data_IF_078061997365
#
_entry.id   IF_078061997365
#
_cell.length_a   1.000
_cell.length_b   1.000
_cell.length_c   1.000
_cell.angle_alpha   90.00
_cell.angle_beta   90.00
_cell.angle_gamma   90.00
#
_symmetry.space_group_name_H-M   'P 1'
#
loop_
_entity.id
_entity.type
_entity.pdbx_description
1 polymer ?
#
# COMPACT_ATOMS: atom_id res chain seq x y z
N UNK A 1 -5.38 -20.87 24.50
CA UNK A 1 -5.16 -21.96 23.76
C UNK A 1 -5.81 -21.60 21.76
N UNK A 2 -4.54 -20.50 20.95
CA UNK A 2 -5.10 -19.99 19.86
C UNK A 2 -5.00 -21.26 19.24
N UNK A 3 -6.22 -21.58 18.55
CA UNK A 3 -6.58 -22.60 17.52
C UNK A 3 -6.32 -21.97 16.05
N UNK A 4 -5.30 -22.80 15.45
CA UNK A 4 -5.01 -22.84 14.00
C UNK A 4 -3.70 -21.32 13.73
N UNK A 5 -2.67 -21.16 14.29
CA UNK A 5 -1.58 -20.48 13.35
C UNK A 5 -1.25 -21.35 12.36
N UNK A 6 -1.72 -21.06 11.08
CA UNK A 6 -0.41 -22.03 10.16
C UNK A 6 0.61 -22.10 10.31
N UNK A 7 0.93 -22.98 10.62
CA UNK A 7 2.73 -23.17 10.53
C UNK A 7 3.01 -22.90 9.37
N UNK A 8 3.72 -21.72 9.60
CA UNK A 8 5.01 -21.52 7.99
C UNK A 8 6.01 -21.94 8.16
N UNK A 9 5.92 -23.16 7.63
CA UNK A 9 7.32 -24.07 7.43
C UNK A 9 7.96 -24.29 5.86
N UNK A 10 7.14 -23.45 5.04
CA UNK A 10 8.27 -23.60 3.55
C UNK A 10 8.11 -22.18 2.88
N UNK A 11 8.82 -21.82 2.12
CA UNK A 11 8.87 -21.01 1.41
C UNK A 11 7.32 -20.44 0.48
N UNK A 12 6.36 -21.57 0.42
CA UNK A 12 5.44 -21.29 -0.50
C UNK A 12 4.21 -21.07 0.67
N UNK A 13 4.62 -21.27 2.08
CA UNK A 13 3.38 -21.10 3.07
C UNK A 13 3.93 -19.50 3.07
N UNK A 14 5.05 -18.73 3.46
CA UNK A 14 5.40 -17.74 3.78
C UNK A 14 5.05 -16.96 2.76
N UNK A 15 5.32 -16.72 1.33
CA UNK A 15 4.66 -16.25 0.41
C UNK A 15 3.04 -16.09 -0.09
N UNK A 16 2.43 -17.43 -0.06
CA UNK A 16 0.91 -17.48 0.27
C UNK A 16 0.60 -16.45 1.70
N UNK A 17 1.26 -16.31 2.84
CA UNK A 17 0.92 -15.37 3.90
C UNK A 17 1.32 -14.00 3.48
N UNK A 18 2.45 -13.58 2.83
CA UNK A 18 2.98 -11.89 2.75
C UNK A 18 1.56 -12.14 1.44
N UNK A 19 1.26 -12.98 0.58
CA UNK A 19 0.16 -12.34 -0.27
C UNK A 19 -1.05 -11.99 0.17
N UNK A 20 -1.63 -12.64 1.23
CA UNK A 20 -3.19 -12.61 1.89
C UNK A 20 -2.43 -11.07 2.69
N UNK A 21 -1.68 -10.81 3.48
CA UNK A 21 -0.68 -9.74 3.95
C UNK A 21 -0.88 -8.46 2.84
N UNK A 22 -0.10 -8.73 2.25
CA UNK A 22 -0.66 -7.34 0.88
C UNK A 22 -2.10 -7.38 0.50
N UNK A 23 -2.69 -8.10 0.07
CA UNK A 23 -3.70 -7.92 -0.13
C UNK A 23 -5.39 -7.49 1.04
N UNK A 24 -4.78 -8.07 1.89
CA UNK A 24 -5.46 -7.30 3.27
C UNK A 24 -5.21 -5.54 3.62
N UNK A 25 -3.79 -5.29 3.29
CA UNK A 25 -3.15 -4.19 3.61
C UNK A 25 -3.86 -3.37 2.44
N UNK A 26 -3.86 -3.46 1.29
CA UNK A 26 -4.48 -2.57 -0.08
C UNK A 26 -5.60 -2.41 0.02
N UNK A 27 -6.55 -3.54 0.74
CA UNK A 27 -8.14 -2.50 0.76
C UNK A 27 -8.21 -2.21 2.68
N UNK A 28 -7.42 -1.61 3.21
CA UNK A 28 -7.36 -0.79 4.10
C UNK A 28 -6.95 0.44 3.97
N UNK A 29 -5.86 0.16 2.61
CA UNK A 29 -4.98 1.76 1.81
C UNK A 29 -6.15 2.30 0.86
N UNK A 30 -7.18 1.28 0.53
CA UNK A 30 -7.86 2.11 -0.28
C UNK A 30 -9.12 2.58 0.35
N UNK A 31 -9.49 2.20 1.84
CA UNK A 31 -10.35 2.92 2.59
C UNK A 31 -9.72 4.72 3.19
N UNK A 32 -8.33 4.24 3.32
CA UNK A 32 -7.94 5.63 4.37
C UNK A 32 -7.53 6.83 2.81
N UNK A 33 -7.49 6.17 1.83
CA UNK A 33 -7.19 6.95 0.49
C UNK A 33 -8.60 7.83 0.26
N UNK A 34 -9.75 7.45 0.15
CA UNK A 34 -10.94 7.94 0.48
C UNK A 34 -10.86 9.00 1.50
N UNK A 35 -10.44 8.69 2.70
CA UNK A 35 -10.24 9.95 3.58
C UNK A 35 -9.70 10.73 3.54
N UNK A 36 -8.55 10.05 2.99
CA UNK A 36 -7.35 11.43 2.77
C UNK A 36 -7.81 12.64 1.65
N UNK A 37 -8.27 11.82 0.89
CA UNK A 37 -8.92 12.85 -0.55
C UNK A 37 -9.64 13.98 0.19
N UNK A 38 -10.57 13.57 0.83
CA UNK A 38 -11.57 14.60 1.85
C UNK A 38 -10.89 15.28 2.83
N UNK A 39 -9.50 14.67 3.02
CA UNK A 39 -8.76 16.00 4.12
C UNK A 39 -7.96 16.58 3.37
N UNK A 40 -7.63 16.95 2.63
CA UNK A 40 -6.67 17.38 1.50
C UNK A 40 -6.95 18.47 0.82
N UNK A 41 -6.41 19.80 1.04
CA UNK A 41 -6.95 21.27 0.44
C UNK A 41 -5.91 21.79 -1.14
N UNK A 42 -5.04 21.03 -0.67
CA UNK A 42 -4.23 21.62 -1.93
C UNK A 42 -4.34 20.57 -3.13
N UNK A 43 -4.92 20.94 -4.29
CA UNK A 43 -5.52 20.36 -5.44
C UNK A 43 -4.74 18.93 -5.98
N UNK A 44 -3.37 19.57 -5.93
CA UNK A 44 -2.44 18.45 -6.58
C UNK A 44 -2.26 17.24 -5.79
N UNK A 45 -2.03 17.41 -4.49
CA UNK A 45 -2.29 16.23 -3.91
C UNK A 45 -3.67 15.17 -3.75
N UNK A 46 -4.70 16.18 -4.05
CA UNK A 46 -5.77 15.55 -3.94
C UNK A 46 -5.75 14.77 -5.04
N UNK A 47 -5.22 15.37 -6.23
CA UNK A 47 -5.64 14.67 -7.50
C UNK A 47 -4.29 13.61 -7.46
N UNK A 48 -3.27 13.39 -6.82
CA UNK A 48 -2.17 11.99 -6.36
C UNK A 48 -3.10 10.72 -5.79
N UNK A 49 -3.88 11.97 -4.70
CA UNK A 49 -4.65 10.47 -4.17
C UNK A 49 -5.86 10.12 -4.73
N UNK A 50 -6.62 10.63 -5.79
CA UNK A 50 -7.42 10.10 -6.67
C UNK A 50 -6.84 9.55 -7.52
N UNK A 51 -6.16 9.91 -7.99
CA UNK A 51 -5.18 8.70 -9.14
C UNK A 51 -4.74 7.01 -8.32
N UNK A 52 -4.23 7.62 -7.03
CA UNK A 52 -3.47 6.38 -6.06
C UNK A 52 -4.78 5.36 -5.81
N UNK A 53 -5.98 6.11 -5.68
CA UNK A 53 -6.96 5.30 -5.76
C UNK A 53 -7.53 4.35 -6.68
N UNK A 54 -7.55 4.87 -7.77
CA UNK A 54 -7.65 3.93 -9.07
C UNK A 54 -6.78 3.14 -9.07
N UNK A 55 -5.39 3.36 -8.83
CA UNK A 55 -4.13 2.11 -9.39
C UNK A 55 -4.42 1.14 -8.15
N UNK A 56 -4.85 1.33 -6.66
CA UNK A 56 -5.15 1.07 -5.31
C UNK A 56 -6.14 -0.69 -6.03
N UNK A 57 -7.17 0.11 -6.65
CA UNK A 57 -8.29 -1.32 -6.90
C UNK A 57 -7.51 -1.91 -8.20
N UNK A 58 -7.02 -1.34 -9.46
CA UNK A 58 -6.29 -2.29 -10.07
C UNK A 58 -5.60 -3.37 -9.67
N UNK A 59 -4.82 -2.65 -8.39
CA UNK A 59 -3.84 -3.55 -7.70
C UNK A 59 -4.14 -4.79 -7.24
N UNK A 60 -5.41 -4.20 -6.63
CA UNK A 60 -6.24 -5.26 -5.58
C UNK A 60 -6.71 -6.69 -6.72
N UNK A 61 -7.31 -6.17 -8.26
CA UNK A 61 -7.55 -7.49 -8.49
C UNK A 61 -6.30 -7.89 -9.68
N UNK A 62 -4.95 -7.32 -9.47
CA UNK A 62 -3.47 -7.96 -10.09
C UNK A 62 -3.03 -9.39 -8.75
N UNK A 63 -3.34 -9.17 -7.89
CA UNK A 63 -3.74 -9.59 -6.61
C UNK A 63 -4.64 -10.85 -6.90
N UNK A 64 -6.01 -10.71 -7.13
CA UNK A 64 -6.70 -11.97 -6.94
C UNK A 64 -6.50 -12.31 -8.60
N UNK A 65 -5.61 -12.07 -9.42
CA UNK A 65 -5.29 -12.73 -10.59
C UNK A 65 -4.02 -13.63 -10.12
N UNK A 66 -3.32 -13.08 -9.06
CA UNK A 66 -2.00 -13.94 -8.62
C UNK A 66 -2.23 -14.74 -7.96
N UNK A 67 -3.70 -14.84 -7.09
CA UNK A 67 -4.13 -15.77 -6.41
C UNK A 67 -5.19 -17.07 -7.24
N UNK A 68 -5.70 -16.65 -8.14
CA UNK A 68 -6.24 -17.63 -9.23
C UNK A 68 -5.02 -18.29 -10.13
N UNK A 69 -3.93 -17.60 -10.35
CA UNK A 69 -2.76 -18.83 -11.07
C UNK A 69 -2.22 -19.24 -9.66
N UNK A 70 -2.00 -19.30 -8.43
CA UNK A 70 -2.02 -20.30 -7.17
C UNK A 70 -2.73 -21.34 -7.24
N UNK A 71 -4.01 -21.54 -7.92
CA UNK A 71 -5.29 -22.15 -7.52
C UNK A 71 -5.68 -22.14 -6.25
N UNK A 72 -5.76 -20.52 -5.44
CA UNK A 72 -5.87 -19.85 -4.81
C UNK A 72 -7.36 -19.13 -4.54
N UNK A 73 -8.21 -18.91 -3.51
CA UNK A 73 -9.18 -18.06 -3.11
C UNK A 73 -8.45 -16.50 -2.78
N UNK A 74 -8.48 -15.12 -3.28
CA UNK A 74 -8.39 -14.20 -2.48
C UNK A 74 -9.22 -14.18 -1.38
N UNK A 75 -7.62 -13.60 -0.17
CA UNK A 75 -7.97 -13.89 0.95
C UNK A 75 -7.08 -13.02 2.05
N UNK A 76 -7.46 -11.97 2.49
CA UNK A 76 -6.42 -10.97 3.41
C UNK A 76 -6.12 -11.71 4.61
N UNK A 77 -5.31 -11.71 5.03
CA UNK A 77 -4.85 -11.52 7.02
C UNK A 77 -4.55 -10.18 7.35
N UNK A 78 -5.04 -10.19 8.60
CA UNK A 78 -4.70 -9.29 9.61
C UNK A 78 -2.88 -8.68 9.69
N UNK A 79 -3.26 -7.49 8.99
CA UNK A 79 -1.85 -6.99 9.05
C UNK A 79 -1.25 -6.01 10.02
N UNK A 80 -0.56 -5.93 10.94
CA UNK A 80 -0.37 -4.84 12.07
C UNK A 80 0.09 -3.74 11.52
N UNK A 81 1.52 -4.06 10.78
CA UNK A 81 2.09 -3.20 10.07
C UNK A 81 1.38 -1.80 9.45
N UNK A 82 0.29 -2.39 8.43
CA UNK A 82 -0.32 -1.31 7.95
C UNK A 82 -1.43 -0.54 8.80
N UNK A 83 -1.98 -1.60 9.51
CA UNK A 83 -3.23 -1.00 9.96
C UNK A 83 -2.40 0.17 11.23
N UNK A 84 -1.22 -0.13 11.51
CA UNK A 84 -0.24 0.74 12.55
C UNK A 84 0.14 1.93 12.09
N UNK A 85 0.62 2.23 10.80
CA UNK A 85 0.57 2.83 9.37
C UNK A 85 -0.53 4.01 9.48
N UNK A 86 -1.84 3.56 9.04
CA UNK A 86 -2.74 3.59 8.64
C UNK A 86 -3.24 4.85 10.60
N UNK A 87 -3.52 4.26 11.18
CA UNK A 87 -3.41 4.60 12.65
C UNK A 87 -3.11 5.57 12.78
N UNK A 88 -1.64 6.10 13.14
CA UNK A 88 -0.61 6.74 13.34
C UNK A 88 -1.19 7.86 12.20
N UNK A 89 -1.20 8.27 11.22
CA UNK A 89 -1.70 8.98 10.09
C UNK A 89 -3.31 9.18 10.60
N UNK A 90 -4.30 8.84 10.79
CA UNK A 90 -5.55 8.97 11.14
C UNK A 90 -5.23 9.79 12.63
N UNK A 91 -4.40 9.53 13.64
CA UNK A 91 -4.80 10.03 14.99
C UNK A 91 -3.82 11.73 14.90
N UNK A 92 -2.67 11.72 14.12
CA UNK A 92 -2.14 12.77 13.78
C UNK A 92 -2.77 13.52 13.14
N UNK A 93 -3.76 13.36 12.59
CA UNK A 93 -4.10 14.35 11.12
C UNK A 93 -5.65 14.91 12.22
N UNK A 94 -5.91 14.36 13.33
CA UNK A 94 -6.41 15.46 14.63
C UNK A 94 -6.23 16.10 15.32
N UNK A 95 -4.70 16.11 15.50
CA UNK A 95 -4.03 16.71 15.77
C UNK A 95 -3.54 18.82 15.52
N UNK A 96 -3.44 18.16 13.89
CA UNK A 96 -3.32 19.29 13.07
C UNK A 96 -4.48 20.09 12.71
N UNK A 97 -4.40 21.56 13.26
CA UNK A 97 -5.64 22.73 13.03
C UNK A 97 -5.40 23.08 11.60
N UNK A 98 -4.05 23.46 10.94
CA UNK A 98 -4.12 24.13 10.01
C UNK A 98 -3.50 23.35 8.65
N UNK A 99 -4.35 23.89 8.05
CA UNK A 99 -5.17 22.42 6.43
C UNK A 99 -3.86 22.46 5.69
N UNK A 100 -2.57 23.45 5.87
CA UNK A 100 -1.62 23.36 4.90
C UNK A 100 -0.84 22.96 5.47
N UNK A 101 -0.18 22.63 7.01
CA UNK A 101 0.70 21.81 7.77
C UNK A 101 -0.11 20.22 7.63
N UNK A 102 -1.45 20.29 7.90
CA UNK A 102 -2.18 18.93 7.20
C UNK A 102 -1.61 18.21 6.10
N UNK A 103 -2.05 19.39 4.74
CA UNK A 103 -1.66 18.42 4.20
C UNK A 103 -0.33 18.27 3.72
N UNK A 104 0.48 18.45 4.25
CA UNK A 104 2.56 18.19 4.73
C UNK A 104 2.18 16.63 4.68
N UNK A 105 1.84 16.75 6.29
CA UNK A 105 1.15 15.26 7.19
C UNK A 105 0.94 14.60 6.34
N UNK A 106 0.00 14.42 5.28
CA UNK A 106 -0.82 13.53 4.79
C UNK A 106 -0.10 12.94 3.58
N UNK A 107 1.27 14.21 3.15
CA UNK A 107 2.08 13.33 2.21
C UNK A 107 2.64 12.55 2.45
N UNK A 108 3.25 13.01 3.84
CA UNK A 108 4.36 12.02 4.47
C UNK A 108 3.96 10.88 5.40
N UNK A 109 2.91 10.84 5.40
CA UNK A 109 1.90 9.57 5.79
C UNK A 109 1.55 8.90 4.49
N UNK A 110 0.94 9.18 3.31
CA UNK A 110 1.26 8.38 2.31
C UNK A 110 2.72 8.05 1.79
N UNK A 111 3.55 8.58 1.49
CA UNK A 111 4.84 8.25 1.11
C UNK A 111 5.29 6.95 2.44
N UNK A 112 4.83 6.97 3.93
CA UNK A 112 5.10 5.56 4.80
C UNK A 112 4.41 4.34 4.03
N UNK A 113 3.26 4.78 3.25
CA UNK A 113 2.11 3.66 3.20
C UNK A 113 3.34 3.03 1.41
N UNK A 114 3.44 4.03 0.87
CA UNK A 114 4.22 3.56 -0.44
C UNK A 114 5.44 2.56 -0.23
N UNK A 115 6.40 3.42 0.18
CA UNK A 115 7.84 2.39 1.43
C UNK A 115 7.31 1.18 2.08
N UNK A 116 6.23 1.18 2.53
CA UNK A 116 5.63 -0.17 3.37
C UNK A 116 5.40 -1.25 1.77
N UNK A 117 4.54 -1.29 0.67
CA UNK A 117 4.15 -1.44 -0.19
C UNK A 117 5.67 -1.73 -1.14
N UNK A 118 6.14 -0.69 -1.52
CA UNK A 118 7.75 -1.72 -2.22
C UNK A 118 8.22 -2.62 -1.53
N UNK A 119 8.37 -2.67 -0.51
CA UNK A 119 8.88 -3.36 0.47
C UNK A 119 8.24 -4.80 0.46
N UNK A 120 7.35 -5.07 0.49
CA UNK A 120 6.56 -5.97 -0.08
C UNK A 120 6.70 -6.71 -1.23
N UNK A 121 6.18 -5.46 -2.00
CA UNK A 121 5.83 -6.34 -3.74
C UNK A 121 7.25 -6.67 -4.16
N UNK A 122 8.44 -6.16 -3.93
CA UNK A 122 9.58 -6.06 -3.97
C UNK A 122 10.04 -7.41 -3.25
N UNK A 123 9.83 -7.88 -2.21
CA UNK A 123 10.26 -9.34 -1.64
C UNK A 123 8.91 -10.28 -2.32
N UNK A 124 7.96 -10.12 -2.62
CA UNK A 124 7.51 -11.03 -3.31
C UNK A 124 7.53 -11.29 -4.81
N UNK A 125 7.82 -10.31 -5.62
CA UNK A 125 8.60 -10.49 -7.02
C UNK A 125 9.69 -11.34 -6.91
N UNK A 126 10.68 -11.06 -5.56
CA UNK A 126 12.01 -11.84 -5.66
C UNK A 126 12.05 -13.16 -5.63
N UNK A 127 10.73 -13.72 -4.71
CA UNK A 127 10.18 -14.84 -4.05
C UNK A 127 9.60 -15.64 -5.08
N UNK A 128 8.60 -15.01 -5.95
CA UNK A 128 8.22 -15.10 -7.11
C UNK A 128 9.11 -15.98 -8.38
N UNK A 129 10.64 -15.45 -8.65
CA UNK A 129 11.15 -15.74 -9.20
C UNK A 129 12.18 -16.46 -8.70
N UNK A 130 12.63 -16.77 -8.13
CA UNK A 130 13.36 -17.95 -7.18
C UNK A 130 12.19 -19.31 -7.53
N UNK A 131 11.31 -19.15 -7.14
CA UNK A 131 9.99 -20.37 -6.78
C UNK A 131 9.54 -20.69 -8.51
N UNK A 132 10.02 -19.49 -9.66
CA UNK A 132 9.48 -20.07 -10.87
C UNK A 132 8.62 -19.51 -11.51
N UNK A 133 7.84 -18.66 -10.70
CA UNK A 133 6.61 -18.18 -10.79
C UNK A 133 6.59 -16.70 -11.89
N UNK A 134 7.09 -16.83 -13.21
CA UNK A 134 7.14 -15.56 -13.47
C UNK A 134 6.03 -15.11 -13.87
N UNK A 135 5.15 -15.81 -14.56
CA UNK A 135 4.22 -14.88 -14.53
C UNK A 135 3.32 -13.62 -12.83
N UNK A 136 3.41 -14.32 -11.67
CA UNK A 136 3.26 -13.63 -10.75
C UNK A 136 4.34 -12.95 -10.51
N UNK A 137 5.37 -13.14 -11.22
CA UNK A 137 6.41 -11.90 -10.93
C UNK A 137 6.29 -10.75 -11.52
N UNK A 138 5.62 -10.90 -12.71
CA UNK A 138 5.11 -9.75 -13.92
C UNK A 138 4.03 -9.07 -13.80
N UNK A 139 3.07 -9.58 -13.09
CA UNK A 139 2.13 -8.95 -12.66
C UNK A 139 2.18 -7.86 -11.33
N UNK A 140 3.50 -8.25 -10.42
CA UNK A 140 3.12 -7.66 -9.44
C UNK A 140 4.70 -6.45 -9.38
N UNK A 141 4.91 -6.80 -10.61
CA UNK A 141 6.38 -5.76 -11.03
C UNK A 141 5.67 -4.37 -11.64
N UNK A 142 4.22 -4.56 -11.87
CA UNK A 142 3.54 -3.61 -12.66
C UNK A 142 3.03 -2.36 -11.61
N UNK A 143 2.40 -3.01 -10.27
CA UNK A 143 2.34 -2.97 -8.48
C UNK A 143 2.96 -1.83 -8.48
N UNK A 144 4.66 -2.49 -8.42
CA UNK A 144 5.36 -1.96 -7.85
C UNK A 144 6.17 -0.83 -8.37
N UNK A 145 5.96 -0.45 -9.86
CA UNK A 145 6.31 0.73 -10.51
C UNK A 145 5.27 1.54 -10.20
N UNK A 146 3.99 1.36 -9.88
CA UNK A 146 3.31 2.12 -9.71
C UNK A 146 3.32 2.84 -7.93
N UNK A 147 4.08 1.74 -7.20
CA UNK A 147 4.21 2.60 -6.15
C UNK A 147 5.54 3.59 -6.06
N UNK A 148 6.23 2.83 -6.86
CA UNK A 148 7.55 3.81 -7.27
C UNK A 148 7.81 5.18 -7.29
N UNK A 149 6.45 5.18 -8.57
CA UNK A 149 5.86 6.40 -9.48
C UNK A 149 5.35 7.61 -8.53
N UNK A 150 4.19 6.30 -7.57
CA UNK A 150 3.37 7.62 -6.63
C UNK A 150 4.52 7.84 -5.43
N UNK A 151 5.40 7.31 -4.85
CA UNK A 151 6.36 8.25 -3.53
C UNK A 151 7.05 9.27 -4.52
N UNK A 152 7.29 8.62 -5.82
CA UNK A 152 8.26 10.11 -6.36
C UNK A 152 7.13 11.18 -6.55
N UNK A 153 6.10 10.95 -7.09
CA UNK A 153 5.37 12.61 -6.81
C UNK A 153 4.55 13.08 -5.64
N UNK A 154 4.66 12.07 -4.85
CA UNK A 154 4.38 12.57 -3.21
C UNK A 154 5.67 13.21 -3.05
N UNK A 155 6.98 13.21 -2.97
CA UNK A 155 8.17 13.43 -3.11
C UNK A 155 8.02 14.84 -3.90
N UNK A 156 7.69 14.81 -4.76
CA UNK A 156 7.73 16.37 -5.82
C UNK A 156 6.60 17.12 -5.57
N UNK A 157 5.35 16.91 -5.15
CA UNK A 157 4.69 17.83 -4.33
C UNK A 157 5.03 18.27 -3.23
N UNK A 158 5.69 17.18 -2.01
CA UNK A 158 6.55 17.89 -0.64
C UNK A 158 7.30 18.94 -0.85
N UNK A 159 8.13 18.76 -1.52
CA UNK A 159 9.24 19.42 -1.54
C UNK A 159 8.99 20.73 -2.22
N UNK A 160 8.38 20.75 -3.22
CA UNK A 160 8.09 21.87 -4.09
C UNK A 160 7.06 23.01 -3.72
N UNK A 161 6.23 22.04 -2.72
CA UNK A 161 4.68 22.84 -2.79
C UNK A 161 4.50 22.72 -1.00
N UNK A 162 4.41 21.87 -0.79
CA UNK A 162 3.49 21.69 0.79
C UNK A 162 4.88 22.09 2.22
N UNK A 163 5.90 21.70 1.90
CA UNK A 163 6.63 22.02 2.61
C UNK A 163 6.95 23.24 2.54
N UNK A 164 6.78 24.48 2.13
CA UNK A 164 7.02 25.66 1.89
C UNK A 164 5.52 26.39 2.32
N UNK A 165 4.43 25.74 1.91
CA UNK A 165 3.10 26.14 2.33
C UNK A 165 2.95 25.84 3.74
N UNK A 166 3.48 25.12 4.55
CA UNK A 166 3.11 24.79 5.52
C UNK A 166 4.08 25.65 6.88
#
# INVERSE_FOLDING_TARGET
MGLFSKDIQTMDDLYLHTLEDIYYAEQQIEKALHKMIDKASDSALKEAFEKHLQETKDQLQRLEDVFSILDKKPKGVNCPAIDGIIKEADELSKEIGDEKVLDAALAAAAQAVEHYEMARYGTLIAWSQEMGRTDCADILKQTLAEEEAADKKLTQIGEKRLNKAA
#
